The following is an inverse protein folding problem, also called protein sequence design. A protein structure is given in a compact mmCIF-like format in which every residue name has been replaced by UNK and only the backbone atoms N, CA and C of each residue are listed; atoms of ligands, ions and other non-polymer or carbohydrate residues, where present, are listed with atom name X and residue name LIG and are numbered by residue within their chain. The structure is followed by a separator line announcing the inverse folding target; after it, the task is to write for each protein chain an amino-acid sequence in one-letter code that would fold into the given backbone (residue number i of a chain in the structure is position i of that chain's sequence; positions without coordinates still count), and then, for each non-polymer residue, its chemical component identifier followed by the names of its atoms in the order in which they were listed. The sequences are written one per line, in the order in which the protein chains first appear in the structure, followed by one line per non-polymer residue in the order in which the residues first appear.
data_IF_093396383580
#
_entry.id   IF_093396383580
#
_cell.length_a   1.000
_cell.length_b   1.000
_cell.length_c   1.000
_cell.angle_alpha   90.00
_cell.angle_beta   90.00
_cell.angle_gamma   90.00
#
_symmetry.space_group_name_H-M   'P 1'
#
loop_
_entity.id
_entity.type
_entity.pdbx_description
1 polymer ?
#
# COMPACT_ATOMS: atom_id res chain seq x y z
N UNK A 1 21.12 3.08 -17.34
CA UNK A 1 20.10 2.37 -16.45
C UNK A 1 19.61 2.83 -15.34
N UNK A 2 17.97 3.08 -15.20
CA UNK A 2 17.66 3.66 -13.75
C UNK A 2 17.13 2.09 -13.16
N UNK A 3 17.86 2.40 -11.32
CA UNK A 3 18.61 1.04 -10.50
C UNK A 3 17.05 1.58 -9.77
N UNK A 4 16.61 2.46 -8.96
CA UNK A 4 16.17 2.99 -8.02
C UNK A 4 14.51 3.80 -8.38
N UNK A 5 14.59 4.08 -9.69
CA UNK A 5 13.19 4.76 -10.17
C UNK A 5 12.66 4.11 -11.27
N UNK A 6 11.30 4.10 -11.57
CA UNK A 6 10.69 3.44 -12.42
C UNK A 6 9.58 4.77 -12.87
N UNK A 7 8.76 4.32 -13.93
CA UNK A 7 8.05 5.43 -14.21
C UNK A 7 8.62 7.37 -14.84
N UNK A 8 8.09 8.45 -14.86
CA UNK A 8 6.13 8.19 -14.02
C UNK A 8 5.71 7.75 -15.15
N UNK A 9 4.08 7.44 -14.23
CA UNK A 9 3.06 7.08 -15.07
C UNK A 9 1.90 7.50 -14.23
N UNK A 10 0.69 7.97 -15.05
CA UNK A 10 -0.66 8.35 -14.59
C UNK A 10 -1.35 7.31 -13.36
N UNK A 11 -1.59 7.90 -12.62
CA UNK A 11 -1.96 7.15 -11.45
C UNK A 11 -3.67 7.58 -11.29
N UNK A 12 -4.68 6.68 -11.11
CA UNK A 12 -5.83 7.02 -10.91
C UNK A 12 -6.26 7.71 -9.57
N UNK A 13 -5.01 7.48 -8.53
CA UNK A 13 -5.26 7.83 -6.91
C UNK A 13 -4.12 9.26 -6.62
N UNK A 14 -3.07 9.01 -7.37
CA UNK A 14 -1.88 9.85 -7.09
C UNK A 14 -1.85 11.10 -8.48
N UNK A 15 -2.31 10.84 -9.16
CA UNK A 15 -2.18 11.37 -10.55
C UNK A 15 -0.47 11.30 -10.74
N UNK A 16 0.00 12.08 -11.37
CA UNK A 16 1.48 12.23 -12.10
C UNK A 16 2.40 11.36 -11.03
N UNK A 17 2.73 10.32 -10.89
CA UNK A 17 3.75 9.73 -9.68
C UNK A 17 4.75 9.01 -10.29
N UNK A 18 6.13 9.40 -9.94
CA UNK A 18 7.04 8.32 -10.20
C UNK A 18 7.24 7.34 -8.81
N UNK A 19 7.98 6.11 -9.41
CA UNK A 19 7.59 5.21 -8.65
C UNK A 19 9.23 5.35 -8.02
N UNK A 20 10.06 4.58 -6.81
CA UNK A 20 11.20 4.79 -6.04
C UNK A 20 11.05 2.83 -5.91
N UNK A 21 11.76 1.96 -5.95
CA UNK A 21 11.93 0.82 -5.79
C UNK A 21 13.00 0.67 -4.43
N UNK A 22 12.86 0.13 -3.19
CA UNK A 22 13.87 0.50 -2.26
C UNK A 22 14.31 -1.21 -2.06
N UNK A 23 13.55 -2.08 -2.89
CA UNK A 23 13.84 -3.50 -2.65
C UNK A 23 14.94 -3.69 -3.82
N UNK A 24 14.95 -5.33 -4.03
CA UNK A 24 15.38 -6.02 -4.79
C UNK A 24 15.11 -6.06 -6.47
N UNK A 25 15.68 -6.45 -7.62
CA UNK A 25 15.15 -6.36 -9.24
C UNK A 25 14.03 -7.66 -8.93
N UNK A 26 13.93 -8.26 -8.09
CA UNK A 26 12.31 -9.65 -8.56
C UNK A 26 11.77 -9.27 -7.33
N UNK A 27 10.89 -9.67 -7.28
CA UNK A 27 9.38 -9.70 -6.04
C UNK A 27 9.41 -9.97 -4.79
N UNK A 28 9.74 -9.28 -4.05
CA UNK A 28 10.09 -10.19 -2.57
C UNK A 28 8.61 -9.32 -1.78
N UNK A 29 8.09 -10.39 -1.52
CA UNK A 29 7.09 -9.86 -0.12
C UNK A 29 6.43 -11.33 1.21
N UNK A 30 5.85 -10.54 1.87
CA UNK A 30 5.47 -11.30 2.75
C UNK A 30 4.03 -12.11 2.80
N UNK A 31 3.30 -11.35 1.45
CA UNK A 31 1.95 -12.13 0.82
C UNK A 31 2.26 -11.97 -0.33
N UNK A 32 0.93 -13.43 -0.65
CA UNK A 32 1.18 -13.90 -2.05
C UNK A 32 -0.32 -13.97 -2.14
N UNK A 33 -0.19 -12.54 -2.21
CA UNK A 33 -2.22 -12.12 -2.76
C UNK A 33 -2.65 -12.39 -3.64
N UNK A 34 -3.47 -13.29 -4.68
CA UNK A 34 -4.28 -13.54 -5.18
C UNK A 34 -4.74 -12.98 -6.24
N UNK A 35 -4.66 -11.56 -5.94
CA UNK A 35 -4.98 -10.29 -7.10
C UNK A 35 -3.90 -9.61 -7.63
N UNK A 36 -2.25 -9.84 -7.08
CA UNK A 36 -1.52 -8.83 -7.18
C UNK A 36 -1.05 -9.14 -8.63
N UNK A 37 -0.84 -7.74 -9.49
CA UNK A 37 -0.43 -6.96 -10.40
C UNK A 37 0.60 -7.66 -11.28
N UNK A 38 1.83 -7.98 -9.83
CA UNK A 38 2.93 -8.45 -10.53
C UNK A 38 3.23 -9.53 -10.35
N UNK A 39 1.92 -10.71 -10.44
CA UNK A 39 1.93 -12.18 -10.78
C UNK A 39 2.27 -12.51 -9.31
N UNK A 40 2.24 -14.09 -9.37
CA UNK A 40 2.59 -15.02 -8.03
C UNK A 40 4.08 -14.64 -7.16
N UNK A 41 4.21 -14.35 -5.86
CA UNK A 41 5.12 -14.39 -5.26
C UNK A 41 5.56 -16.11 -5.39
N UNK A 42 6.95 -16.16 -6.09
CA UNK A 42 7.47 -17.38 -5.50
C UNK A 42 8.15 -17.73 -4.10
N UNK A 43 7.69 -19.31 -3.99
CA UNK A 43 8.18 -19.68 -2.67
C UNK A 43 9.41 -19.16 -1.81
N UNK A 44 10.40 -19.17 -2.77
CA UNK A 44 11.65 -18.80 -2.15
C UNK A 44 11.62 -17.10 -2.12
N UNK A 45 10.36 -16.17 -2.16
CA UNK A 45 10.35 -14.72 -2.67
C UNK A 45 9.39 -14.30 -1.29
N UNK A 46 8.34 -15.76 -0.78
CA UNK A 46 7.60 -15.06 0.32
C UNK A 46 8.28 -15.46 1.43
N UNK A 47 8.36 -14.40 2.42
CA UNK A 47 9.40 -14.14 3.18
C UNK A 47 8.76 -13.65 4.29
N UNK A 48 9.44 -14.16 5.76
CA UNK A 48 9.25 -13.92 6.82
C UNK A 48 8.51 -12.47 7.04
N UNK A 49 8.21 -11.88 7.81
CA UNK A 49 7.93 -10.02 8.08
C UNK A 49 9.20 -9.61 8.70
N UNK A 50 9.79 -10.54 9.53
CA UNK A 50 11.16 -10.41 10.17
C UNK A 50 11.89 -10.61 9.23
N UNK A 51 12.07 -10.94 7.93
CA UNK A 51 12.97 -10.30 7.22
C UNK A 51 13.88 -9.27 7.05
N UNK A 52 14.78 -8.92 7.24
CA UNK A 52 15.41 -7.50 6.68
C UNK A 52 16.19 -7.31 5.76
N UNK A 53 16.36 -6.59 4.33
CA UNK A 53 16.76 -6.23 3.16
C UNK A 53 17.73 -5.15 4.22
N UNK A 54 19.10 -4.97 4.32
CA UNK A 54 20.00 -4.39 4.35
C UNK A 54 20.36 -3.73 3.04
N UNK A 55 19.82 -2.74 2.59
CA UNK A 55 20.02 -2.23 1.21
C UNK A 55 19.91 -0.99 1.44
N UNK A 56 20.88 0.50 2.22
CA UNK A 56 21.01 1.28 2.19
C UNK A 56 21.28 2.12 0.76
N UNK A 57 20.22 3.45 0.59
CA UNK A 57 20.94 4.17 -0.66
C UNK A 57 22.28 4.59 -0.82
N UNK A 58 22.28 4.27 -2.79
CA UNK A 58 23.39 4.57 -3.25
C UNK A 58 23.88 6.32 -3.71
N UNK A 59 25.06 6.69 -3.49
CA UNK A 59 25.36 7.62 -4.36
C UNK A 59 24.60 7.89 -5.61
N UNK A 60 24.47 6.70 -6.13
CA UNK A 60 23.68 6.74 -7.69
C UNK A 60 22.29 7.03 -7.08
N UNK A 61 21.61 6.49 -6.08
CA UNK A 61 20.09 7.22 -5.51
C UNK A 61 19.84 8.52 -5.76
N UNK A 62 20.73 9.21 -5.39
CA UNK A 62 20.56 10.82 -5.30
C UNK A 62 20.70 11.54 -6.92
N UNK A 63 21.51 10.93 -7.24
CA UNK A 63 21.62 11.57 -9.20
C UNK A 63 20.89 11.02 -9.86
N UNK A 64 20.07 9.91 -9.77
CA UNK A 64 18.97 9.13 -10.33
C UNK A 64 18.07 10.44 -10.06
N UNK A 65 17.40 10.22 -9.05
CA UNK A 65 16.80 11.02 -8.50
C UNK A 65 16.31 12.70 -8.77
N UNK A 66 17.57 13.17 -8.68
CA UNK A 66 17.77 14.43 -8.55
C UNK A 66 17.29 14.59 -10.21
N UNK A 67 18.04 13.92 -11.23
CA UNK A 67 18.24 13.85 -12.94
C UNK A 67 16.70 13.80 -13.22
N UNK A 68 15.91 12.79 -12.90
CA UNK A 68 14.51 12.54 -13.42
C UNK A 68 13.46 14.12 -12.67
N UNK A 69 13.32 14.39 -11.47
CA UNK A 69 12.73 15.17 -10.87
C UNK A 69 12.90 16.41 -11.23
N UNK A 70 13.72 16.67 -12.20
CA UNK A 70 14.30 18.11 -13.06
C UNK A 70 13.20 17.97 -14.35
N UNK A 71 13.10 16.94 -15.18
CA UNK A 71 12.47 17.21 -15.84
C UNK A 71 10.80 16.75 -15.64
N UNK A 72 10.55 16.91 -14.06
CA UNK A 72 8.99 16.41 -14.35
C UNK A 72 8.57 17.60 -13.02
N UNK A 73 8.71 18.67 -13.63
CA UNK A 73 8.19 20.38 -12.29
C UNK A 73 6.43 19.65 -12.14
N UNK A 74 5.74 19.15 -12.71
CA UNK A 74 4.45 19.12 -12.13
C UNK A 74 3.96 17.79 -11.87
N UNK A 75 4.73 17.01 -11.32
CA UNK A 75 5.08 15.90 -10.36
C UNK A 75 3.94 15.78 -9.25
N UNK A 76 3.19 15.05 -9.39
CA UNK A 76 1.91 14.78 -8.33
C UNK A 76 2.63 14.01 -6.76
N UNK A 77 3.50 12.96 -7.14
CA UNK A 77 3.69 11.82 -5.66
C UNK A 77 5.13 11.47 -6.19
N UNK A 78 6.00 11.01 -5.26
CA UNK A 78 6.81 10.63 -5.33
C UNK A 78 6.84 9.32 -4.12
N UNK A 79 6.46 7.96 -5.15
CA UNK A 79 5.81 6.44 -4.50
C UNK A 79 6.72 5.63 -4.31
N UNK A 80 6.91 5.33 -2.80
CA UNK A 80 7.30 3.94 -2.93
C UNK A 80 6.91 2.62 -2.51
N UNK A 81 7.33 1.97 -3.44
CA UNK A 81 6.67 0.84 -3.44
C UNK A 81 7.04 0.23 -5.11
N UNK A 82 6.79 -1.78 -5.11
CA UNK A 82 6.83 -1.69 -6.40
C UNK A 82 7.37 -3.70 -6.36
N UNK A 83 7.97 -3.81 -5.41
CA UNK A 83 8.67 -5.00 -6.02
C UNK A 83 8.44 -6.18 -4.72
N UNK A 84 7.23 -5.64 -4.05
CA UNK A 84 6.91 -6.78 -2.94
C UNK A 84 6.23 -5.91 -1.88
N UNK A 85 7.05 -5.91 -0.55
CA UNK A 85 7.13 -4.90 0.44
C UNK A 85 8.12 -4.10 0.67
N UNK A 86 8.20 -2.85 0.75
CA UNK A 86 9.48 -1.78 0.78
C UNK A 86 9.78 -1.72 2.28
N UNK A 87 8.84 -2.03 3.02
CA UNK A 87 8.80 -2.20 4.72
C UNK A 87 9.99 -3.22 4.85
N UNK A 88 10.54 -4.37 4.01
CA UNK A 88 11.25 -5.29 4.55
C UNK A 88 12.80 -4.32 4.87
N UNK A 89 12.96 -3.04 3.62
CA UNK A 89 14.01 -2.29 3.97
C UNK A 89 14.34 -1.77 5.06
N UNK A 90 15.60 -2.18 5.95
CA UNK A 90 15.61 -1.55 7.13
C UNK A 90 16.22 0.08 6.77
N UNK A 91 16.74 0.18 5.78
CA UNK A 91 17.31 1.69 5.50
C UNK A 91 15.99 2.72 4.84
N UNK A 92 14.95 1.89 4.56
CA UNK A 92 13.57 2.56 4.36
C UNK A 92 13.71 4.04 4.38
N UNK A 93 14.22 4.71 5.82
CA UNK A 93 14.39 6.23 6.28
C UNK A 93 15.51 6.85 5.71
N UNK A 94 16.55 6.35 5.33
CA UNK A 94 17.70 6.93 4.51
C UNK A 94 17.04 7.09 2.93
N UNK A 95 16.31 6.51 2.40
CA UNK A 95 15.60 6.72 1.17
C UNK A 95 14.72 8.08 1.27
N UNK A 96 13.88 7.82 2.06
CA UNK A 96 12.79 8.79 2.70
C UNK A 96 13.81 10.26 2.82
N UNK A 97 14.75 10.13 3.42
CA UNK A 97 15.32 11.76 3.64
C UNK A 97 16.29 12.01 2.56
N UNK A 98 16.74 11.05 1.51
CA UNK A 98 17.64 11.83 1.14
C UNK A 98 16.34 12.15 -0.22
N UNK A 99 15.26 11.47 -0.38
CA UNK A 99 14.21 11.73 -1.41
C UNK A 99 13.23 13.24 -1.00
N UNK A 100 13.23 13.83 0.48
CA UNK A 100 13.38 14.90 1.06
C UNK A 100 13.96 15.93 0.55
N UNK A 101 15.21 15.80 0.93
CA UNK A 101 16.20 16.91 0.45
C UNK A 101 16.36 17.13 -1.19
N UNK A 102 16.36 15.80 -2.03
CA UNK A 102 15.80 16.18 -3.00
C UNK A 102 15.07 17.19 -3.66
N UNK A 103 13.36 16.56 -3.24
CA UNK A 103 12.87 16.96 -3.32
C UNK A 103 12.54 18.49 -3.27
N UNK A 104 12.92 19.28 -2.36
CA UNK A 104 13.11 20.49 -1.21
C UNK A 104 13.87 21.22 -1.83
N UNK A 105 15.01 20.79 -3.03
CA UNK A 105 16.25 21.58 -3.63
C UNK A 105 15.64 22.28 -4.84
N UNK A 106 14.47 21.58 -5.42
CA UNK A 106 13.88 21.93 -6.50
C UNK A 106 13.01 22.68 -6.57
N UNK A 107 12.57 23.54 -7.62
CA UNK A 107 11.21 24.57 -8.21
C UNK A 107 10.06 23.50 -8.80
N UNK A 108 8.67 23.47 -8.37
CA UNK A 108 7.92 22.70 -8.66
C UNK A 108 6.62 23.73 -9.27
N UNK A 109 6.01 23.28 -10.36
CA UNK A 109 5.62 24.51 -11.41
C UNK A 109 4.24 24.72 -10.62
N UNK A 110 3.44 23.89 -9.34
CA UNK A 110 2.32 23.68 -9.00
C UNK A 110 2.50 24.18 -7.09
N UNK A 111 2.56 22.44 -6.88
CA UNK A 111 3.40 21.79 -5.49
C UNK A 111 4.03 21.22 -5.95
N UNK A 112 5.12 20.74 -4.34
CA UNK A 112 5.69 19.59 -3.97
C UNK A 112 4.81 18.74 -4.32
N UNK A 113 5.54 17.54 -5.16
CA UNK A 113 4.88 16.02 -4.82
C UNK A 113 5.03 15.55 -3.32
N UNK A 114 3.54 15.41 -2.87
CA UNK A 114 3.12 13.84 -2.21
C UNK A 114 4.83 12.73 -1.89
N UNK A 115 5.24 12.52 -0.84
CA UNK A 115 5.82 11.61 -0.79
C UNK A 115 5.15 10.48 0.05
N UNK A 116 4.94 9.59 -1.04
CA UNK A 116 4.10 8.29 -0.37
C UNK A 116 4.76 6.92 -0.37
N UNK A 117 4.10 6.49 0.39
CA UNK A 117 4.44 4.75 0.58
C UNK A 117 3.34 3.99 0.64
N UNK A 118 3.71 2.60 0.10
CA UNK A 118 2.38 1.55 -0.04
C UNK A 118 3.19 0.65 0.53
N UNK A 119 2.13 -0.12 1.39
CA UNK A 119 2.82 -1.05 2.34
C UNK A 119 1.43 -2.09 2.42
N UNK A 120 1.54 -3.46 2.27
CA UNK A 120 0.76 -4.64 2.84
C UNK A 120 0.21 -4.60 4.25
N UNK A 121 0.58 -3.93 4.82
CA UNK A 121 0.42 -3.83 6.49
C UNK A 121 1.13 -4.72 7.30
N UNK A 122 1.75 -6.10 6.68
CA UNK A 122 2.14 -7.37 7.60
C UNK A 122 3.12 -7.01 8.01
N UNK A 123 4.10 -6.29 8.55
CA UNK A 123 5.38 -5.39 9.08
C UNK A 123 5.06 -4.42 10.08
N UNK A 124 3.79 -4.10 10.00
CA UNK A 124 3.58 -2.86 11.29
C UNK A 124 3.01 -3.09 12.51
N UNK A 125 3.17 -4.53 13.08
CA UNK A 125 3.11 -4.67 14.29
C UNK A 125 4.61 -4.42 14.51
N UNK A 126 5.69 -4.08 13.97
CA UNK A 126 7.09 -4.12 14.34
C UNK A 126 7.31 -2.55 14.74
N UNK A 127 7.44 -2.29 16.02
CA UNK A 127 7.50 -0.58 16.27
C UNK A 127 8.61 0.08 15.68
N UNK A 128 9.72 -0.41 15.26
CA UNK A 128 11.20 0.54 14.51
C UNK A 128 9.92 0.63 13.23
N UNK A 129 9.46 -0.29 12.59
CA UNK A 129 9.08 -0.42 11.25
C UNK A 129 8.26 0.82 11.60
N UNK A 130 7.02 1.24 12.21
CA UNK A 130 6.28 2.28 11.73
C UNK A 130 6.77 3.34 12.49
N UNK A 131 7.83 3.70 13.52
CA UNK A 131 8.92 4.50 13.41
C UNK A 131 9.04 5.46 12.43
N UNK A 132 9.57 4.43 11.23
CA UNK A 132 9.87 5.19 9.64
C UNK A 132 8.63 5.22 8.97
N UNK A 133 7.61 4.43 9.09
CA UNK A 133 6.27 4.35 8.06
C UNK A 133 5.63 6.06 8.50
N UNK A 134 5.22 6.13 9.70
CA UNK A 134 4.69 7.31 9.78
C UNK A 134 5.50 8.93 9.90
N UNK A 135 6.79 8.79 9.14
CA UNK A 135 7.41 9.90 8.47
C UNK A 135 7.19 10.26 7.01
N UNK A 136 6.43 9.10 6.29
CA UNK A 136 5.58 9.61 4.77
C UNK A 136 4.39 10.60 5.14
N UNK A 137 4.44 11.13 4.11
CA UNK A 137 2.99 12.35 4.34
C UNK A 137 1.90 11.81 3.77
N UNK A 138 2.23 10.61 2.78
CA UNK A 138 0.80 9.62 2.73
C UNK A 138 1.30 8.37 2.35
N UNK A 139 0.71 7.47 3.85
CA UNK A 139 0.48 6.26 3.97
C UNK A 139 -0.18 5.61 3.19
N UNK A 140 -0.42 4.21 1.94
CA UNK A 140 -0.99 3.70 1.05
C UNK A 140 -1.29 2.45 2.06
N UNK A 141 -1.86 1.54 2.84
CA UNK A 141 -1.69 0.59 3.74
C UNK A 141 -3.09 -0.21 3.18
N UNK A 142 -2.63 -1.09 3.11
CA UNK A 142 -3.39 -2.15 2.57
C UNK A 142 -4.35 -3.09 3.59
N UNK A 143 -5.36 -2.89 3.47
CA UNK A 143 -6.68 -3.71 4.21
C UNK A 143 -7.68 -4.66 3.63
N UNK A 144 -7.74 -5.72 3.05
CA UNK A 144 -8.59 -6.24 1.99
C UNK A 144 -9.15 -7.38 2.27
N UNK A 145 -8.72 -8.05 3.55
CA UNK A 145 -9.57 -8.68 4.90
C UNK A 145 -9.71 -8.18 5.51
N UNK A 146 -10.76 -8.72 6.71
CA UNK A 146 -10.83 -8.24 8.45
C UNK A 146 -11.18 -8.97 8.81
N UNK A 147 -11.35 -10.85 8.60
CA UNK A 147 -11.05 -11.93 9.34
C UNK A 147 -9.90 -12.67 8.99
N UNK A 148 -9.77 -13.90 9.91
CA UNK A 148 -8.57 -14.94 9.46
C UNK A 148 -8.40 -15.74 8.05
N UNK A 149 -10.04 -15.83 8.05
CA UNK A 149 -10.43 -16.88 6.79
C UNK A 149 -9.92 -15.94 5.78
N UNK A 150 -10.71 -15.02 5.40
CA UNK A 150 -10.44 -14.54 4.45
C UNK A 150 -9.24 -13.38 3.93
N UNK A 151 -8.17 -13.33 4.94
CA UNK A 151 -7.04 -13.09 4.96
C UNK A 151 -6.20 -14.01 4.57
N UNK A 152 -6.54 -15.30 5.08
CA UNK A 152 -5.61 -16.31 4.22
C UNK A 152 -5.98 -16.54 3.07
N UNK A 153 -7.25 -15.93 2.41
CA UNK A 153 -7.83 -16.46 1.26
C UNK A 153 -7.07 -15.89 0.25
N UNK A 154 -7.21 -14.59 0.55
CA UNK A 154 -7.18 -13.56 0.09
C UNK A 154 -5.81 -12.91 -0.41
N UNK A 155 -4.56 -12.37 0.68
CA UNK A 155 -3.74 -12.62 1.17
C UNK A 155 -2.64 -13.85 0.89
N UNK A 156 -2.68 -14.75 1.09
CA UNK A 156 -1.89 -15.82 1.39
C UNK A 156 -0.83 -15.48 2.09
N UNK A 157 -0.63 -15.45 3.54
CA UNK A 157 0.94 -14.66 4.22
C UNK A 157 1.40 -15.70 4.65
N UNK A 158 2.61 -15.13 4.64
CA UNK A 158 3.60 -16.31 4.82
C UNK A 158 3.27 -16.54 6.51
N UNK A 159 3.62 -17.80 6.66
CA UNK A 159 3.04 -18.26 8.48
C UNK A 159 3.81 -17.54 9.43
N UNK A 160 4.86 -16.68 9.23
CA UNK A 160 5.00 -15.85 10.61
C UNK A 160 4.22 -14.52 10.19
N UNK A 161 3.52 -14.51 9.62
CA UNK A 161 2.81 -12.73 9.40
C UNK A 161 1.76 -13.36 10.59
N UNK A 162 1.75 -12.40 11.61
CA UNK A 162 0.64 -12.33 12.40
C UNK A 162 -1.03 -12.01 12.16
N UNK A 163 -2.11 -12.76 12.76
CA UNK A 163 -3.54 -13.01 12.76
C UNK A 163 -3.74 -11.61 12.24
N UNK A 164 -4.65 -11.37 11.30
CA UNK A 164 -5.79 -10.07 10.89
C UNK A 164 -5.72 -9.10 12.04
N UNK A 165 -5.77 -9.25 12.81
CA UNK A 165 -6.78 -8.74 13.88
C UNK A 165 -5.15 -7.95 14.34
N UNK A 166 -4.12 -8.67 14.58
CA UNK A 166 -2.37 -8.02 15.42
C UNK A 166 -2.41 -6.93 14.18
N UNK A 167 -2.72 -6.85 12.57
CA UNK A 167 -2.49 -5.83 11.63
C UNK A 167 -3.52 -5.11 11.54
N UNK A 168 -4.85 -4.91 12.10
CA UNK A 168 -5.67 -3.99 12.40
C UNK A 168 -5.31 -3.08 13.71
N UNK A 169 -4.70 -3.69 14.57
CA UNK A 169 -3.91 -2.93 15.84
C UNK A 169 -2.71 -2.21 15.40
N UNK A 170 -2.11 -2.77 14.48
CA UNK A 170 -1.23 -2.11 14.27
C UNK A 170 -1.38 -1.08 13.44
N UNK A 171 -2.44 -0.96 12.23
CA UNK A 171 -3.09 -0.05 11.47
C UNK A 171 -3.53 1.36 12.53
N UNK A 172 -4.23 1.00 13.91
CA UNK A 172 -4.82 1.67 14.82
C UNK A 172 -3.31 2.53 15.32
N UNK A 173 -2.69 1.98 15.64
CA UNK A 173 -1.10 2.09 16.27
C UNK A 173 -0.52 3.32 15.39
N UNK A 174 -0.35 2.86 14.01
CA UNK A 174 0.25 3.95 13.08
C UNK A 174 -0.54 4.78 13.38
N UNK A 175 -1.95 5.51 12.85
CA UNK A 175 -3.00 6.13 12.86
C UNK A 175 -2.37 7.17 14.02
N UNK A 176 -2.07 6.79 15.32
CA UNK A 176 -1.97 7.43 16.54
C UNK A 176 -0.82 8.49 16.94
N UNK A 177 0.22 7.38 16.00
CA UNK A 177 1.48 7.58 16.10
C UNK A 177 1.73 8.83 14.90
N UNK A 178 1.09 8.42 13.94
CA UNK A 178 1.56 9.52 12.69
C UNK A 178 1.24 11.20 13.53
N UNK A 179 2.01 12.00 12.65
CA UNK A 179 2.23 13.49 13.11
C UNK A 179 0.80 14.05 12.32
N UNK A 180 0.75 15.18 12.90
CA UNK A 180 -1.08 15.23 11.88
C UNK A 180 -1.03 16.04 10.62
N UNK A 181 -0.10 16.06 10.24
CA UNK A 181 0.08 16.69 8.84
C UNK A 181 0.22 15.51 7.84
N UNK A 182 0.85 14.26 8.58
CA UNK A 182 0.52 13.08 7.51
C UNK A 182 -0.65 12.26 7.37
N UNK A 183 -0.96 11.68 6.23
CA UNK A 183 -2.29 11.02 5.96
C UNK A 183 -2.13 9.65 5.95
N UNK A 184 -3.37 9.06 6.77
CA UNK A 184 -3.22 7.54 6.63
C UNK A 184 -4.34 6.70 5.38
N UNK A 185 -4.09 6.63 4.39
CA UNK A 185 -5.09 5.96 3.87
C UNK A 185 -5.18 4.58 3.12
N UNK A 186 -6.08 4.02 3.34
CA UNK A 186 -6.65 2.50 3.92
C UNK A 186 -6.93 1.77 2.18
N UNK A 187 -6.65 1.37 1.64
CA UNK A 187 -6.64 0.61 0.23
C UNK A 187 -7.14 -0.75 0.48
N UNK A 188 -8.75 -0.73 0.01
CA UNK A 188 -9.18 -2.13 0.06
C UNK A 188 -9.59 -2.58 -1.34
N UNK A 189 -9.40 -3.44 -1.63
CA UNK A 189 -9.23 -4.05 -3.07
C UNK A 189 -10.04 -5.03 -2.97
N UNK A 190 -11.29 -5.18 -3.65
CA UNK A 190 -12.41 -6.16 -3.73
C UNK A 190 -12.57 -6.52 -5.18
N UNK A 191 -12.55 -8.21 -4.84
CA UNK A 191 -12.60 -8.56 -6.47
C UNK A 191 -13.80 -9.95 -6.22
N UNK A 192 -14.15 -10.33 -7.05
CA UNK A 192 -14.64 -11.90 -7.41
C UNK A 192 -14.20 -12.89 -7.82
N UNK A 193 -14.10 -14.26 -7.26
CA UNK A 193 -13.87 -15.24 -8.32
C UNK A 193 -15.01 -15.71 -8.62
N UNK A 194 -15.10 -17.20 -10.21
CA UNK A 194 -15.52 -17.54 -10.75
C UNK A 194 -15.22 -19.34 -10.10
N UNK A 195 -14.08 -19.45 -9.68
CA UNK A 195 -13.78 -20.49 -8.85
C UNK A 195 -14.63 -21.10 -7.64
N UNK A 196 -15.88 -22.70 -7.55
CA UNK A 196 -16.74 -22.69 -6.84
C UNK A 196 -15.74 -22.76 -5.29
N UNK A 197 -14.95 -23.34 -5.32
CA UNK A 197 -14.34 -23.55 -3.88
C UNK A 197 -13.29 -22.63 -3.45
N UNK A 198 -13.34 -21.09 -4.07
CA UNK A 198 -12.95 -20.16 -3.26
C UNK A 198 -13.73 -19.16 -2.98
N UNK A 199 -14.30 -18.46 -1.80
CA UNK A 199 -14.69 -17.64 -1.16
C UNK A 199 -14.01 -16.07 -1.42
N UNK A 200 -14.19 -15.16 -2.23
CA UNK A 200 -13.48 -13.82 -2.67
C UNK A 200 -14.13 -12.99 -1.67
N UNK A 201 -13.20 -11.73 -1.88
CA UNK A 201 -13.17 -11.36 -0.52
C UNK A 201 -14.74 -10.07 -0.26
N UNK A 202 -15.47 -9.89 -1.26
CA UNK A 202 -16.13 -9.69 -1.72
C UNK A 202 -17.43 -10.08 -1.18
N UNK A 203 -17.59 -11.07 0.16
CA UNK A 203 -18.73 -11.51 1.01
C UNK A 203 -19.05 -10.45 1.59
N UNK A 204 -20.59 -10.64 2.26
CA UNK A 204 -21.42 -9.87 3.23
C UNK A 204 -19.90 -9.93 3.85
N UNK A 205 -19.79 -11.01 4.97
CA UNK A 205 -19.17 -11.10 6.16
C UNK A 205 -17.60 -10.30 6.09
N UNK A 206 -16.77 -10.69 5.71
CA UNK A 206 -15.73 -9.51 5.18
C UNK A 206 -15.59 -8.52 4.80
N UNK A 207 -16.66 -7.96 4.34
CA UNK A 207 -17.25 -6.28 4.03
C UNK A 207 -17.50 -5.43 5.43
N UNK A 208 -18.71 -6.22 5.89
CA UNK A 208 -19.43 -6.18 7.27
C UNK A 208 -17.88 -5.70 8.01
N UNK A 209 -16.91 -6.84 8.32
CA UNK A 209 -15.53 -7.22 9.10
C UNK A 209 -15.10 -5.79 8.53
N UNK A 210 -14.78 -5.72 8.10
CA UNK A 210 -13.97 -4.21 7.34
C UNK A 210 -14.09 -3.22 7.60
N UNK A 211 -15.85 -3.10 7.26
CA UNK A 211 -16.17 -1.75 7.87
C UNK A 211 -15.95 -1.37 9.71
N UNK A 212 -16.02 -2.60 10.47
CA UNK A 212 -15.59 -2.07 11.59
C UNK A 212 -14.07 -2.24 12.29
N UNK A 213 -13.93 -2.50 11.30
CA UNK A 213 -12.26 -2.79 11.22
C UNK A 213 -11.68 -1.18 11.11
N UNK A 214 -12.07 -0.35 9.80
CA UNK A 214 -12.08 1.09 9.70
C UNK A 214 -12.46 1.90 10.57
N UNK A 215 -13.83 1.27 10.93
CA UNK A 215 -14.56 2.13 11.94
C UNK A 215 -12.86 2.25 13.55
N UNK A 216 -12.55 1.34 13.64
CA UNK A 216 -11.46 1.40 15.27
C UNK A 216 -9.99 2.24 14.27
N UNK A 217 -9.92 1.74 13.12
CA UNK A 217 -8.43 2.77 12.47
C UNK A 217 -8.31 3.83 12.59
N UNK A 218 -10.05 4.71 12.11
CA UNK A 218 -10.07 5.96 12.07
C UNK A 218 -9.04 6.76 10.73
N UNK A 219 -9.14 6.01 9.42
CA UNK A 219 -7.89 6.70 8.52
C UNK A 219 -8.34 7.75 7.81
N UNK A 220 -7.61 9.03 7.63
CA UNK A 220 -7.84 9.99 6.67
C UNK A 220 -8.62 9.85 5.61
N UNK A 221 -8.80 8.65 5.26
CA UNK A 221 -8.97 8.52 3.46
C UNK A 221 -9.69 6.80 3.45
N UNK A 222 -10.40 6.09 2.81
CA UNK A 222 -10.71 4.88 2.39
C UNK A 222 -10.50 4.72 1.08
N UNK A 223 -10.11 4.22 0.24
CA UNK A 223 -10.08 3.47 -0.63
C UNK A 223 -10.52 2.77 -1.08
N UNK A 224 -11.73 2.47 -2.20
CA UNK A 224 -12.34 0.83 -2.49
C UNK A 224 -11.83 1.27 -3.69
N UNK A 225 -11.52 0.01 -4.32
CA UNK A 225 -11.05 -0.58 -6.01
C UNK A 225 -11.37 -2.12 -6.22
N UNK A 226 -11.16 -2.42 -7.40
CA UNK A 226 -10.87 -3.67 -8.00
C UNK A 226 -9.78 -3.86 -8.94
N UNK A 227 -9.53 -4.72 -8.97
CA UNK A 227 -8.52 -5.42 -10.29
C UNK A 227 -8.53 -4.44 -11.41
N UNK A 228 -7.89 -3.86 -11.98
CA UNK A 228 -7.38 -3.30 -13.12
C UNK A 228 -6.61 -3.63 -13.62
N UNK A 229 -5.46 -4.74 -13.87
CA UNK A 229 -4.99 -5.19 -14.51
C UNK A 229 -4.92 -6.97 -14.02
N UNK A 230 -4.21 -7.46 -14.72
CA UNK A 230 -4.37 -9.02 -15.15
C UNK A 230 -3.96 -9.73 -13.38
N UNK A 231 -4.83 -10.00 -12.63
CA UNK A 231 -4.20 -10.44 -11.46
C UNK A 231 -3.16 -11.89 -11.02
N UNK A 232 -3.09 -12.20 -10.49
CA UNK A 232 -1.82 -13.23 -10.04
C UNK A 232 -2.78 -14.18 -10.27
N UNK A 233 -4.01 -14.69 -10.00
CA UNK A 233 -4.64 -16.17 -10.11
C UNK A 233 -5.86 -15.67 -11.02
N UNK A 234 -5.80 -16.55 -12.39
CA UNK A 234 -6.69 -16.24 -13.43
C UNK A 234 -8.38 -16.44 -13.24
N UNK A 235 -8.67 -16.87 -12.32
CA UNK A 235 -10.08 -17.25 -11.54
C UNK A 235 -10.32 -15.71 -10.75
N UNK A 236 -9.72 -14.76 -10.84
CA UNK A 236 -10.30 -13.26 -9.92
C UNK A 236 -10.56 -12.45 -10.95
N UNK A 237 -11.35 -11.66 -10.58
CA UNK A 237 -11.58 -10.57 -11.81
C UNK A 237 -12.35 -9.74 -10.63
N UNK A 238 -12.78 -8.31 -12.00
CA UNK A 238 -13.41 -6.92 -10.89
C UNK A 238 -14.17 -7.35 -10.85
N UNK A 239 -14.64 -6.38 -9.72
CA UNK A 239 -16.17 -5.85 -9.48
C UNK A 239 -16.55 -4.82 -10.09
N UNK A 240 -17.87 -4.55 -10.19
CA UNK A 240 -18.30 -3.24 -10.77
C UNK A 240 -18.30 -2.32 -10.37
N UNK A 241 -18.62 -1.47 -10.95
CA UNK A 241 -18.89 0.36 -10.36
C UNK A 241 -19.86 0.69 -9.58
N UNK A 242 -20.74 -0.28 -9.64
CA UNK A 242 -22.60 -0.58 -8.64
C UNK A 242 -22.25 -1.21 -7.44
N UNK A 243 -21.36 -2.48 -7.50
CA UNK A 243 -20.86 -2.91 -6.21
C UNK A 243 -20.09 -2.01 -5.29
N UNK A 244 -19.24 -1.32 -6.16
CA UNK A 244 -17.98 -0.64 -5.05
C UNK A 244 -18.85 0.02 -4.64
N UNK A 245 -20.01 1.25 -5.16
CA UNK A 245 -21.10 2.34 -4.64
C UNK A 245 -21.51 1.95 -3.19
N UNK A 246 -22.11 0.01 -3.83
CA UNK A 246 -22.48 -0.34 -2.39
C UNK A 246 -21.85 -0.32 -1.29
N UNK A 247 -20.62 -1.18 -1.44
CA UNK A 247 -19.54 -1.19 0.03
C UNK A 247 -19.43 -0.02 0.54
N UNK A 248 -19.16 0.87 -0.54
CA UNK A 248 -18.99 2.62 -0.26
C UNK A 248 -19.96 3.25 1.15
N UNK A 249 -21.20 2.83 0.40
CA UNK A 249 -22.62 3.08 1.47
C UNK A 249 -22.46 2.35 2.75
N UNK A 250 -22.27 0.75 2.69
CA UNK A 250 -21.96 0.23 3.69
C UNK A 250 -21.20 0.88 4.66
N UNK A 251 -19.97 0.97 4.22
CA UNK A 251 -18.61 1.27 5.05
C UNK A 251 -18.76 2.76 5.79
N UNK A 252 -19.91 3.71 4.99
CA UNK A 252 -19.83 5.23 5.48
C UNK A 252 -21.03 4.95 6.88
N UNK A 253 -22.44 3.77 6.38
CA UNK A 253 -23.41 4.08 7.37
C UNK A 253 -22.39 3.40 8.77
N UNK A 254 -21.86 2.21 8.53
CA UNK A 254 -21.30 1.56 9.86
C UNK A 254 -20.02 2.39 10.36
N UNK A 255 -19.50 3.26 9.67
CA UNK A 255 -18.30 4.30 10.43
C UNK A 255 -18.79 5.45 10.62
N UNK A 256 -19.74 5.79 10.64
CA UNK A 256 -20.27 7.16 10.54
C UNK A 256 -19.42 8.21 10.99
N UNK A 257 -18.48 8.42 10.42
CA UNK A 257 -17.35 9.59 10.82
C UNK A 257 -17.14 10.27 9.22
N UNK A 258 -17.82 11.52 9.65
CA UNK A 258 -17.78 12.58 8.35
C UNK A 258 -16.43 13.13 7.89
N UNK A 259 -15.61 12.88 9.24
CA UNK A 259 -13.76 13.46 9.17
C UNK A 259 -13.10 12.33 8.19
N UNK A 260 -13.82 11.13 7.59
CA UNK A 260 -13.35 10.13 7.06
C UNK A 260 -13.29 10.12 5.80
N UNK A 261 -12.44 10.49 4.47
CA UNK A 261 -12.74 10.63 3.32
C UNK A 261 -12.88 9.37 2.06
N UNK A 262 -14.38 8.97 1.93
CA UNK A 262 -14.50 7.73 1.36
C UNK A 262 -14.05 7.61 -0.37
N UNK A 263 -13.02 7.19 -0.87
CA UNK A 263 -13.08 7.36 -2.49
C UNK A 263 -13.18 5.69 -3.51
N UNK A 264 -13.76 5.87 -4.55
CA UNK A 264 -14.23 4.91 -5.14
C UNK A 264 -13.44 5.13 -6.80
N UNK A 265 -12.51 3.53 -7.18
CA UNK A 265 -11.96 4.44 -8.34
C UNK A 265 -12.04 3.04 -9.10
#
# INVERSE_FOLDING_TARGET
MREYTYGPFQSRRLGLSLGVNVLVNYKLCTYNCVYCEIGLTEKDNLVSPNYIINKPPSINFRKELLSILKYFPHLNSITFGYNGEPTLNNNLLDFLNITIDVRNKLNWTIKKPVITLFTNSSTLYIERVRKSVRQFELVLAKLDAANNTDFKNTNRPHHDVPNIDIIIESLIKLKKEMPKKNRLAIQCLIFNSYKEDFTPNNNSTNIFDMANALKRIKPDIIQIYSTARIPAEYYVFSIDDKRKREIANIFKEIINDDKIEIKVY
#
